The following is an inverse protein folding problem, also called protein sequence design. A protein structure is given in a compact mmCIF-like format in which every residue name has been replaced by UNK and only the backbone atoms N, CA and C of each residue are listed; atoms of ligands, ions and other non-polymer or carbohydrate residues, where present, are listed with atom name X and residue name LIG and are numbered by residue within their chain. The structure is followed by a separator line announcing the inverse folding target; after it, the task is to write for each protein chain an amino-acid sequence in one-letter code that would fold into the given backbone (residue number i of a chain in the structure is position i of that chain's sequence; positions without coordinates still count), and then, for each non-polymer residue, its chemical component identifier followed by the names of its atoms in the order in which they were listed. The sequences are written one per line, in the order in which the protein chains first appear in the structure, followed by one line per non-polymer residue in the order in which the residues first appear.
data_IF_032057132859
#
_entry.id   IF_032057132859
#
_cell.length_a   1.000
_cell.length_b   1.000
_cell.length_c   1.000
_cell.angle_alpha   90.00
_cell.angle_beta   90.00
_cell.angle_gamma   90.00
#
_symmetry.space_group_name_H-M   'P 1'
#
loop_
_entity.id
_entity.type
_entity.pdbx_description
1 polymer ?
#
# COMPACT_ATOMS: atom_id res chain seq x y z
N UNK A 1 -7.45 1.36 -18.58
CA UNK A 1 -7.88 0.52 -17.17
C UNK A 1 -7.55 0.61 -15.93
N UNK A 2 -7.92 0.27 -15.11
CA UNK A 2 -7.80 0.52 -13.39
C UNK A 2 -6.82 -0.84 -13.19
N UNK A 3 -5.49 -0.18 -12.59
CA UNK A 3 -4.44 -1.03 -12.39
C UNK A 3 -4.73 -0.92 -10.45
N UNK A 4 -4.95 -1.95 -10.09
CA UNK A 4 -5.05 -2.13 -9.07
C UNK A 4 -4.26 -3.22 -7.89
N UNK A 5 -3.95 -3.12 -6.67
CA UNK A 5 -2.70 -3.61 -5.83
C UNK A 5 -3.41 -3.67 -4.36
N UNK A 6 -3.54 -4.73 -3.98
CA UNK A 6 -4.14 -5.35 -2.56
C UNK A 6 -3.11 -5.51 -1.55
N UNK A 7 -2.37 -4.98 -0.62
CA UNK A 7 -1.60 -5.66 0.76
C UNK A 7 -2.09 -5.60 2.31
N UNK A 8 -2.31 -6.58 3.16
CA UNK A 8 -2.44 -6.22 4.38
C UNK A 8 -0.72 -6.21 5.27
N UNK A 9 -1.34 -5.31 6.13
CA UNK A 9 0.03 -4.77 7.05
C UNK A 9 -0.53 -5.44 8.45
N UNK A 10 0.26 -5.62 9.64
CA UNK A 10 0.23 -6.90 10.61
C UNK A 10 0.92 -5.01 11.48
N UNK A 11 0.06 -5.36 12.96
CA UNK A 11 1.16 -4.04 13.75
C UNK A 11 0.83 -2.84 13.50
N UNK A 12 0.12 -2.19 12.57
CA UNK A 12 0.25 -0.76 12.06
C UNK A 12 -1.27 -0.74 12.40
N UNK A 13 -1.53 1.04 12.72
CA UNK A 13 -2.66 1.93 12.82
C UNK A 13 -2.96 2.43 11.69
N UNK A 14 -4.42 2.51 11.64
CA UNK A 14 -4.97 3.32 10.48
C UNK A 14 -5.09 4.51 10.39
N UNK A 15 -4.34 5.39 11.85
CA UNK A 15 -3.56 6.50 11.89
C UNK A 15 -2.24 6.52 11.55
N UNK A 16 -1.68 5.56 11.45
CA UNK A 16 -0.01 5.12 10.94
C UNK A 16 -0.30 5.30 9.31
N UNK A 17 -1.19 4.55 8.82
CA UNK A 17 -1.39 4.40 6.72
C UNK A 17 -1.91 5.60 6.94
N UNK A 18 -3.15 6.21 7.28
CA UNK A 18 -3.15 7.62 6.91
C UNK A 18 -1.73 8.46 6.69
N UNK A 19 -1.24 8.67 8.10
CA UNK A 19 0.01 8.93 7.80
C UNK A 19 1.36 8.99 6.85
N UNK A 20 1.27 7.70 6.34
CA UNK A 20 2.24 7.33 5.53
C UNK A 20 1.92 7.74 4.44
N UNK A 21 0.58 7.52 3.84
CA UNK A 21 -0.02 7.83 2.47
C UNK A 21 -0.21 8.99 2.19
N UNK A 22 -0.32 9.87 3.37
CA UNK A 22 -0.12 11.56 3.28
C UNK A 22 1.21 12.26 2.85
N UNK A 23 2.55 11.41 3.84
CA UNK A 23 3.83 11.98 3.78
C UNK A 23 4.04 11.03 1.94
N UNK A 24 3.36 10.08 1.54
CA UNK A 24 3.69 9.93 -0.16
C UNK A 24 2.99 10.92 -1.31
N UNK A 25 2.36 12.31 -0.68
CA UNK A 25 1.70 12.58 -2.16
C UNK A 25 -0.28 12.78 -1.60
N UNK A 26 -0.48 11.68 -0.69
CA UNK A 26 -1.98 11.61 -0.31
C UNK A 26 -2.20 12.89 0.51
N UNK A 27 -4.11 13.36 0.04
CA UNK A 27 -4.94 13.64 1.05
C UNK A 27 -6.03 13.11 1.54
N UNK A 28 -6.13 13.21 2.60
CA UNK A 28 -7.19 12.28 3.36
C UNK A 28 -8.65 12.50 2.80
N UNK A 29 -9.40 12.20 1.84
CA UNK A 29 -11.13 12.55 1.17
C UNK A 29 -11.70 12.56 1.95
N UNK A 30 -11.56 10.78 2.91
CA UNK A 30 -12.66 10.05 3.52
C UNK A 30 -11.93 9.13 4.81
N UNK A 31 -12.68 8.87 5.38
CA UNK A 31 -12.72 7.98 7.05
C UNK A 31 -11.81 6.76 6.23
N UNK A 32 -11.76 6.32 5.47
CA UNK A 32 -10.94 4.83 5.16
C UNK A 32 -10.63 5.71 3.45
N UNK A 33 -10.22 6.60 3.03
CA UNK A 33 -9.95 6.63 1.60
C UNK A 33 -8.52 8.10 1.93
N UNK A 34 -7.71 7.90 1.13
CA UNK A 34 -6.38 8.64 0.72
C UNK A 34 -6.46 8.40 -0.50
N UNK A 35 -6.33 10.08 -1.57
CA UNK A 35 -6.06 10.23 -2.70
C UNK A 35 -5.05 10.75 -3.17
N UNK A 36 -3.99 10.59 -3.84
CA UNK A 36 -3.20 11.00 -4.44
C UNK A 36 -3.46 11.78 -6.07
N UNK A 37 -2.04 12.08 -6.61
CA UNK A 37 -1.98 12.47 -7.79
C UNK A 37 -2.71 11.92 -8.95
N UNK A 38 -2.34 10.69 -9.14
CA UNK A 38 -2.58 9.61 -10.04
C UNK A 38 -3.05 8.47 -9.50
N UNK A 39 -3.20 8.18 -8.08
CA UNK A 39 -3.91 7.04 -6.76
C UNK A 39 -4.47 7.05 -6.12
N UNK A 40 -5.42 6.18 -5.70
CA UNK A 40 -6.55 5.58 -4.76
C UNK A 40 -5.82 5.37 -3.53
N UNK A 41 -5.90 5.20 -2.49
CA UNK A 41 -6.12 4.09 -1.57
C UNK A 41 -6.96 4.11 -0.53
N UNK A 42 -7.91 2.65 -0.68
CA UNK A 42 -9.02 2.73 0.03
C UNK A 42 -8.48 1.18 1.24
N UNK A 43 -8.83 2.16 2.88
CA UNK A 43 -8.06 0.89 3.95
C UNK A 43 -9.44 0.43 4.72
N UNK A 44 -9.47 -0.80 5.13
CA UNK A 44 -9.75 -1.10 6.45
C UNK A 44 -8.65 -1.95 7.49
N UNK A 45 -9.33 -1.88 8.83
CA UNK A 45 -8.95 -2.57 9.92
C UNK A 45 -9.38 -3.71 10.38
N UNK A 46 -9.17 -4.78 10.72
CA UNK A 46 -9.58 -5.48 11.66
C UNK A 46 -8.77 -6.47 13.00
N UNK A 47 -8.94 -6.97 13.50
CA UNK A 47 -8.36 -7.66 14.99
C UNK A 47 -8.04 -9.02 14.52
N UNK A 48 -6.89 -9.42 14.17
CA UNK A 48 -6.84 -11.08 13.59
C UNK A 48 -5.49 -11.34 14.99
N UNK A 49 -5.52 -13.07 15.19
CA UNK A 49 -4.90 -13.69 16.10
C UNK A 49 -3.57 -14.18 15.56
N UNK A 50 -2.29 -13.96 15.90
CA UNK A 50 -1.30 -14.94 15.36
C UNK A 50 -0.27 -15.48 16.18
N UNK A 51 -1.36 -16.44 16.51
CA UNK A 51 -0.99 -17.86 17.57
C UNK A 51 -1.81 -17.93 18.68
N UNK A 52 -1.24 -18.70 19.64
CA UNK A 52 -2.28 -19.17 20.54
C UNK A 52 -3.19 -18.17 21.68
N UNK A 53 -2.29 -16.93 21.97
CA UNK A 53 -2.96 -15.80 22.96
C UNK A 53 -2.54 -14.23 22.53
N UNK A 54 -1.78 -14.10 21.04
CA UNK A 54 -1.54 -12.85 20.80
C UNK A 54 -2.74 -12.34 19.21
N UNK A 55 -2.79 -11.17 19.54
CA UNK A 55 -4.30 -10.30 18.68
C UNK A 55 -3.26 -9.28 18.26
N UNK A 56 -3.44 -8.92 16.59
CA UNK A 56 -3.21 -7.82 16.09
C UNK A 56 -3.77 -6.87 15.30
N UNK A 57 -3.62 -5.93 15.26
CA UNK A 57 -4.64 -5.06 14.24
C UNK A 57 -3.56 -5.35 12.87
N UNK A 58 -4.61 -5.48 12.11
CA UNK A 58 -4.30 -6.08 10.58
C UNK A 58 -4.75 -4.87 10.06
N UNK A 59 -4.19 -4.38 8.78
CA UNK A 59 -4.70 -3.46 7.93
C UNK A 59 -4.67 -4.14 6.51
N UNK A 60 -5.78 -3.98 5.84
CA UNK A 60 -5.94 -4.25 4.19
C UNK A 60 -5.92 -2.50 3.53
N UNK A 61 -5.10 -2.92 2.33
CA UNK A 61 -4.90 -1.59 1.91
C UNK A 61 -4.93 -1.78 0.18
N UNK A 62 -6.26 -1.36 -0.22
CA UNK A 62 -5.99 -1.17 -1.88
C UNK A 62 -5.90 -0.01 -2.33
N UNK A 63 -4.84 -0.32 -3.13
CA UNK A 63 -4.09 1.12 -3.76
C UNK A 63 -4.61 0.74 -5.61
N UNK A 64 -5.46 1.75 -5.76
CA UNK A 64 -5.82 1.50 -7.32
C UNK A 64 -5.07 3.02 -8.14
N UNK A 65 -4.86 2.97 -9.18
CA UNK A 65 -4.18 3.70 -10.32
C UNK A 65 -5.32 4.04 -11.73
N UNK A 66 -5.80 5.15 -12.21
CA UNK A 66 -6.23 5.66 -13.52
C UNK A 66 -5.34 5.17 -14.40
N UNK A 67 -4.87 3.96 -15.14
CA UNK A 67 -4.53 4.23 -16.10
C UNK A 67 -4.40 3.01 -16.76
N UNK A 68 -3.65 3.42 -18.35
CA UNK A 68 -3.58 2.23 -19.23
C UNK A 68 -2.14 1.17 -19.07
N UNK A 69 -2.92 -0.12 -18.22
CA UNK A 69 -2.05 -0.73 -18.09
C UNK A 69 -0.98 -1.29 -19.37
N UNK A 70 -0.18 -1.43 -19.49
CA UNK A 70 0.75 -2.07 -20.52
C UNK A 70 1.25 -3.59 -19.26
N UNK A 71 0.65 -4.02 -20.08
CA UNK A 71 0.86 -5.52 -19.06
C UNK A 71 2.48 -5.76 -19.34
N UNK A 72 3.01 -5.74 -18.07
CA UNK A 72 4.82 -6.41 -17.57
C UNK A 72 3.85 -7.76 -17.74
N UNK A 73 3.79 -8.54 -19.20
CA UNK A 73 3.81 -9.92 -18.71
C UNK A 73 5.14 -10.80 -18.20
N UNK A 74 4.98 -11.57 -17.36
CA UNK A 74 5.35 -12.60 -16.32
C UNK A 74 6.70 -12.76 -17.44
N UNK A 75 7.95 -12.40 -17.16
CA UNK A 75 9.15 -12.82 -17.81
C UNK A 75 10.22 -12.69 -17.30
N UNK A 76 10.45 -13.84 -16.14
CA UNK A 76 11.83 -14.01 -15.99
C UNK A 76 13.39 -13.61 -15.80
N UNK A 77 13.76 -13.22 -14.45
CA UNK A 77 14.97 -12.97 -14.21
C UNK A 77 16.00 -12.10 -15.36
N UNK A 78 15.81 -10.89 -14.76
CA UNK A 78 16.90 -9.78 -15.63
C UNK A 78 16.56 -8.24 -14.42
N UNK A 79 18.11 -8.18 -13.75
CA UNK A 79 18.13 -7.20 -13.50
C UNK A 79 17.88 -5.86 -13.73
N UNK A 80 16.25 -5.44 -13.86
CA UNK A 80 15.99 -3.99 -14.46
C UNK A 80 15.96 -3.21 -13.43
N UNK A 81 16.49 -2.41 -13.34
CA UNK A 81 16.99 -0.62 -12.75
C UNK A 81 15.65 -0.11 -13.22
N UNK A 82 14.66 -0.06 -12.75
CA UNK A 82 13.61 0.38 -13.12
C UNK A 82 13.19 1.73 -12.22
N UNK A 83 14.36 2.64 -12.61
CA UNK A 83 14.26 3.46 -11.74
C UNK A 83 12.42 4.80 -11.94
N UNK A 84 11.56 4.02 -12.12
CA UNK A 84 10.33 4.26 -12.30
C UNK A 84 9.82 4.56 -10.81
N UNK A 85 9.84 5.83 -10.32
CA UNK A 85 9.81 5.97 -8.85
C UNK A 85 8.23 6.92 -8.76
N UNK A 86 7.42 6.59 -9.96
CA UNK A 86 5.96 6.87 -9.94
C UNK A 86 5.34 5.90 -10.32
N UNK A 87 5.79 4.22 -10.23
CA UNK A 87 4.56 3.08 -10.11
C UNK A 87 3.76 2.74 -9.27
N UNK A 88 2.47 2.67 -9.55
CA UNK A 88 1.86 1.98 -8.42
C UNK A 88 2.52 0.94 -7.58
N UNK A 89 3.43 -0.04 -8.15
CA UNK A 89 4.34 -0.91 -7.14
C UNK A 89 5.01 0.10 -6.24
N UNK A 90 5.67 0.94 -6.71
CA UNK A 90 7.05 1.59 -5.97
C UNK A 90 6.12 2.47 -4.89
N UNK A 91 5.23 2.77 -5.41
CA UNK A 91 4.22 3.49 -3.99
C UNK A 91 3.87 2.55 -2.73
N UNK A 92 3.38 1.28 -3.35
CA UNK A 92 2.97 -0.12 -2.26
C UNK A 92 4.60 -0.17 -2.05
N UNK A 93 5.84 -0.30 -2.22
CA UNK A 93 7.00 -0.67 -2.13
C UNK A 93 7.17 0.68 -1.27
N UNK A 94 7.42 1.76 -0.87
CA UNK A 94 7.78 2.79 -0.03
C UNK A 94 6.61 2.39 1.09
N UNK A 95 5.75 2.44 0.71
CA UNK A 95 4.30 2.33 1.60
C UNK A 95 5.24 1.43 2.78
N UNK A 96 5.13 -0.05 2.20
CA UNK A 96 5.80 -1.23 2.74
C UNK A 96 7.23 -0.76 3.45
N UNK A 97 7.80 -0.18 3.24
CA UNK A 97 9.46 0.19 3.95
C UNK A 97 8.90 0.60 5.09
N UNK A 98 8.31 1.66 5.08
CA UNK A 98 7.72 2.77 6.09
C UNK A 98 7.38 1.66 7.26
N UNK A 99 6.03 1.02 6.95
CA UNK A 99 5.19 0.35 7.60
C UNK A 99 6.07 -0.70 8.38
N UNK A 100 7.22 -1.12 7.78
CA UNK A 100 7.45 -2.31 8.46
C UNK A 100 8.51 -1.79 9.51
N UNK A 101 9.30 -0.98 9.14
CA UNK A 101 10.13 -0.53 10.12
C UNK A 101 9.30 0.31 11.90
N UNK A 102 8.04 0.73 11.27
CA UNK A 102 6.91 1.15 12.67
C UNK A 102 6.76 -0.12 13.60
N UNK A 103 6.81 -0.97 12.94
CA UNK A 103 6.52 -2.61 13.64
C UNK A 103 7.49 -3.21 14.06
N UNK A 104 8.69 -2.53 14.57
CA UNK A 104 9.93 -3.76 15.29
C UNK A 104 10.25 -2.75 16.10
#
# INVERSE_FOLDING_TARGET
MTTRIERSFRGISERLVVRYLTNLGGERIAKDTVEGEDWTATFSSETVAIGPSLTLTEVTIVFEEEGESEGKDEGESGETNSDTDDSLESLVDKFAQKAMRAGG
#
